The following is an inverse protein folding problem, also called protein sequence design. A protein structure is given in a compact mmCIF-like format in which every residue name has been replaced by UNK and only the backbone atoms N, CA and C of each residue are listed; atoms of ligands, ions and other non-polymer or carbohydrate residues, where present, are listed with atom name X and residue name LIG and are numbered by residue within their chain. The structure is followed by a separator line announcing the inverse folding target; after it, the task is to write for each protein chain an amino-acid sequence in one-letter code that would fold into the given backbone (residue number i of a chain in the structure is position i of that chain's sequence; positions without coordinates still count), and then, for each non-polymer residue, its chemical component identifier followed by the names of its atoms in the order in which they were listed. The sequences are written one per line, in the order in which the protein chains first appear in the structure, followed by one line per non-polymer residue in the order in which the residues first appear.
data_IF_097538429045
#
_entry.id   IF_097538429045
#
_cell.length_a   1.000
_cell.length_b   1.000
_cell.length_c   1.000
_cell.angle_alpha   90.00
_cell.angle_beta   90.00
_cell.angle_gamma   90.00
#
_symmetry.space_group_name_H-M   'P 1'
#
loop_
_entity.id
_entity.type
_entity.pdbx_description
1 polymer ?
#
# COMPACT_ATOMS: atom_id res chain seq x y z
N UNK A 1 -19.73 19.24 -19.54
CA UNK A 1 -18.19 18.81 -19.10
C UNK A 1 -17.70 20.02 -17.78
N UNK A 2 -17.24 19.48 -17.03
CA UNK A 2 -16.50 20.22 -16.17
C UNK A 2 -14.94 19.97 -16.43
N UNK A 3 -13.92 20.58 -17.11
CA UNK A 3 -12.29 21.04 -17.45
C UNK A 3 -12.67 21.76 -15.97
N UNK A 4 -11.76 20.76 -15.17
CA UNK A 4 -10.82 20.88 -14.05
C UNK A 4 -9.73 21.04 -14.14
N UNK A 5 -9.34 22.74 -14.71
CA UNK A 5 -8.54 23.61 -14.76
C UNK A 5 -7.72 24.43 -14.07
N UNK A 6 -7.85 24.13 -12.38
CA UNK A 6 -7.44 25.08 -11.23
C UNK A 6 -5.85 24.42 -11.41
N UNK A 7 -5.06 25.34 -11.53
CA UNK A 7 -3.10 25.06 -10.48
C UNK A 7 -3.64 24.89 -9.65
N UNK A 8 -3.50 23.12 -9.30
CA UNK A 8 -3.46 23.05 -7.97
C UNK A 8 -2.20 23.25 -7.00
N UNK A 9 -1.96 24.76 -6.53
CA UNK A 9 -0.83 24.48 -5.67
C UNK A 9 -0.11 22.94 -5.31
N UNK A 10 1.05 22.43 -6.11
CA UNK A 10 1.40 21.32 -5.98
C UNK A 10 1.61 21.28 -4.68
N UNK A 11 2.72 22.15 -3.55
CA UNK A 11 2.15 21.85 -1.59
C UNK A 11 1.59 21.48 -1.38
N UNK A 12 -0.32 22.04 -1.79
CA UNK A 12 -1.55 21.14 -1.21
C UNK A 12 -1.75 20.64 -1.79
N UNK A 13 -1.55 19.93 -3.02
CA UNK A 13 -1.45 18.69 -3.43
C UNK A 13 -1.22 17.46 -2.55
N UNK A 14 -0.01 17.70 -2.25
CA UNK A 14 1.04 16.70 -1.88
C UNK A 14 0.65 17.01 -0.49
N UNK A 15 0.40 18.28 0.00
CA UNK A 15 -0.21 17.99 1.88
C UNK A 15 -1.59 17.51 2.17
N UNK A 16 -2.57 17.03 1.10
CA UNK A 16 -3.77 16.05 1.40
C UNK A 16 -3.15 14.96 1.13
N UNK A 17 -2.63 14.52 0.26
CA UNK A 17 -2.32 13.02 -0.18
C UNK A 17 -1.75 12.69 1.07
N UNK A 18 -0.59 13.08 1.48
CA UNK A 18 0.28 13.00 2.97
C UNK A 18 -0.85 12.32 3.98
N UNK A 19 -1.42 13.42 4.41
CA UNK A 19 -2.46 13.88 5.55
C UNK A 19 -3.55 12.62 4.96
N UNK A 20 -3.60 12.00 3.86
CA UNK A 20 -4.84 10.93 3.63
C UNK A 20 -4.02 9.47 3.75
N UNK A 21 -2.63 9.28 3.63
CA UNK A 21 -1.90 8.24 3.89
C UNK A 21 -1.00 8.11 5.06
N UNK A 22 -0.62 9.02 5.85
CA UNK A 22 -0.90 8.89 7.49
C UNK A 22 -1.88 8.80 8.02
N UNK A 23 -3.40 9.01 7.65
CA UNK A 23 -4.69 8.44 8.27
C UNK A 23 -4.58 7.09 8.24
N UNK A 24 -4.44 6.38 7.15
CA UNK A 24 -4.43 5.23 7.29
C UNK A 24 -3.13 4.03 7.71
N UNK A 25 -2.00 5.13 8.06
CA UNK A 25 -1.29 4.70 8.34
C UNK A 25 -1.16 4.22 9.97
N UNK A 26 -1.80 5.21 10.91
CA UNK A 26 -2.08 5.42 11.80
C UNK A 26 -3.22 4.53 11.82
N UNK A 27 -4.19 4.16 11.51
CA UNK A 27 -5.21 2.83 11.62
C UNK A 27 -4.69 1.29 11.20
N UNK A 28 -4.49 0.57 12.68
CA UNK A 28 -4.16 -0.71 12.45
C UNK A 28 -5.24 -1.41 11.76
N UNK A 29 -6.35 -1.02 11.40
CA UNK A 29 -7.02 -2.06 10.39
C UNK A 29 -7.68 -0.81 9.32
N UNK A 30 -7.08 -1.31 8.31
CA UNK A 30 -7.64 -1.08 6.73
C UNK A 30 -8.64 -2.76 6.37
N UNK A 31 -7.87 -3.38 6.76
CA UNK A 31 -8.34 -4.59 7.03
C UNK A 31 -9.07 -5.77 8.39
N UNK A 32 -10.08 -4.81 8.95
CA UNK A 32 -10.89 -5.54 10.12
C UNK A 32 -11.91 -6.17 9.09
N UNK A 33 -12.89 -7.06 9.44
CA UNK A 33 -13.87 -8.03 8.65
C UNK A 33 -15.16 -7.09 9.03
N UNK A 34 -15.09 -5.76 8.19
CA UNK A 34 -16.81 -5.12 8.20
C UNK A 34 -17.07 -5.38 6.66
N UNK A 35 -18.38 -5.93 7.16
CA UNK A 35 -19.72 -6.67 6.05
C UNK A 35 -19.89 -5.83 4.68
N UNK A 36 -19.00 -5.02 4.58
CA UNK A 36 -19.33 -4.27 3.57
C UNK A 36 -17.97 -3.77 2.77
N UNK A 37 -18.34 -4.60 1.63
CA UNK A 37 -18.06 -4.38 0.39
C UNK A 37 -16.96 -3.21 -0.13
N UNK A 38 -15.86 -2.25 0.12
CA UNK A 38 -15.08 -1.94 -0.14
C UNK A 38 -13.52 -2.34 0.40
N UNK A 39 -13.35 -3.16 -0.86
CA UNK A 39 -11.92 -3.31 -1.16
C UNK A 39 -10.88 -2.65 -0.91
N UNK A 40 -9.84 -1.72 -0.13
CA UNK A 40 -9.45 -0.84 -0.02
C UNK A 40 -8.18 -0.73 -1.50
N UNK A 41 -7.40 -1.99 -1.30
CA UNK A 41 -6.70 -2.48 -2.26
C UNK A 41 -7.11 -4.43 -1.70
N UNK A 42 -6.98 -4.54 -2.78
CA UNK A 42 -7.44 -6.13 -3.62
C UNK A 42 -6.89 -6.83 -2.39
N UNK A 43 -7.48 -7.58 -1.97
CA UNK A 43 -7.62 -9.06 -1.24
C UNK A 43 -7.80 -8.99 0.35
N UNK A 44 -9.40 -9.35 0.24
CA UNK A 44 -9.88 -10.25 1.09
C UNK A 44 -9.00 -11.07 2.17
N UNK A 45 -8.39 -10.75 3.18
CA UNK A 45 -7.40 -11.48 3.70
C UNK A 45 -7.20 -10.72 5.45
N UNK A 46 -7.29 -11.53 6.76
CA UNK A 46 -7.72 -11.57 8.16
C UNK A 46 -6.47 -10.16 8.75
N UNK A 47 -6.89 -9.57 9.48
CA UNK A 47 -5.47 -8.34 10.16
C UNK A 47 -3.91 -9.00 9.86
N UNK A 48 -3.34 -8.06 9.21
CA UNK A 48 -1.93 -8.57 8.82
C UNK A 48 -1.85 -9.11 8.00
N UNK A 49 -1.85 -8.79 6.61
CA UNK A 49 -1.04 -10.70 5.47
C UNK A 49 0.61 -10.01 6.06
N UNK A 50 1.09 -10.75 6.67
CA UNK A 50 2.30 -10.82 7.25
C UNK A 50 3.08 -10.59 5.77
N UNK A 51 4.06 -9.96 5.85
CA UNK A 51 4.79 -9.57 5.05
C UNK A 51 5.73 -10.86 4.04
N UNK A 52 5.48 -12.13 4.63
CA UNK A 52 5.62 -13.27 3.75
C UNK A 52 4.53 -13.45 2.54
N UNK A 53 3.22 -13.28 2.55
CA UNK A 53 2.21 -13.39 1.93
C UNK A 53 2.35 -12.40 0.68
N UNK A 54 3.09 -11.26 1.22
CA UNK A 54 3.43 -10.52 0.04
C UNK A 54 4.38 -10.93 -0.70
N UNK A 55 5.51 -11.77 -0.46
CA UNK A 55 6.49 -12.31 -1.21
C UNK A 55 7.85 -12.04 -0.64
N UNK A 56 7.24 -11.81 0.45
CA UNK A 56 9.25 -11.38 1.38
C UNK A 56 9.47 -12.36 2.20
N UNK A 57 10.93 -12.70 2.45
CA UNK A 57 11.30 -13.78 2.75
C UNK A 57 11.67 -13.55 4.26
N UNK A 58 11.75 -14.47 5.14
CA UNK A 58 12.05 -14.28 6.62
C UNK A 58 12.80 -13.47 6.64
N UNK A 59 14.83 -13.75 5.94
CA UNK A 59 15.64 -12.60 6.03
C UNK A 59 15.28 -11.57 6.12
N UNK A 60 14.43 -11.25 4.88
CA UNK A 60 14.18 -9.66 4.62
C UNK A 60 13.04 -9.19 5.81
N UNK A 61 12.62 -9.69 6.19
CA UNK A 61 11.40 -9.22 7.18
C UNK A 61 11.85 -8.74 8.38
N UNK A 62 13.59 -9.92 8.93
CA UNK A 62 14.01 -9.63 9.97
C UNK A 62 14.91 -8.19 9.53
N UNK A 63 15.22 -8.01 8.51
CA UNK A 63 15.82 -6.94 7.96
C UNK A 63 15.43 -5.53 8.47
N UNK A 64 13.90 -5.64 8.26
CA UNK A 64 13.49 -4.32 8.36
C UNK A 64 13.12 -4.04 9.88
N UNK A 65 13.21 -2.64 9.92
CA UNK A 65 12.88 -1.84 11.34
C UNK A 65 11.82 -2.54 11.99
N UNK A 66 12.01 -2.59 13.49
CA UNK A 66 11.01 -2.76 13.96
C UNK A 66 9.65 -1.99 14.18
N UNK A 67 8.08 -2.66 13.88
CA UNK A 67 7.01 -2.23 13.20
C UNK A 67 7.07 -1.84 11.91
N UNK A 68 7.81 -1.90 10.78
CA UNK A 68 7.64 -1.62 9.59
C UNK A 68 6.82 -2.54 8.84
N UNK A 69 6.65 -3.89 9.67
CA UNK A 69 5.39 -4.25 8.73
C UNK A 69 3.77 -4.16 9.19
N UNK A 70 3.43 -3.13 8.94
CA UNK A 70 2.25 -2.08 8.78
C UNK A 70 0.65 -3.04 7.85
N UNK A 71 1.58 -4.00 7.42
CA UNK A 71 0.72 -4.88 6.52
C UNK A 71 -0.16 -3.75 5.21
N UNK A 72 0.16 -3.23 4.95
CA UNK A 72 -0.39 -1.97 4.35
C UNK A 72 0.17 -2.00 2.39
N UNK A 73 1.06 -2.98 2.35
CA UNK A 73 1.58 -3.34 1.09
C UNK A 73 1.62 -3.72 0.07
N UNK A 74 1.53 -3.19 -1.08
CA UNK A 74 1.05 -4.48 -2.35
C UNK A 74 1.88 -5.55 -2.48
N UNK A 75 2.82 -5.53 -1.95
CA UNK A 75 3.89 -6.67 -2.34
C UNK A 75 5.02 -7.14 -2.73
N UNK A 76 5.82 -7.49 -3.04
CA UNK A 76 6.54 -7.65 -3.37
C UNK A 76 6.73 -7.79 -5.31
N UNK A 77 6.58 -6.99 -6.03
CA UNK A 77 6.64 -7.15 -7.20
C UNK A 77 7.64 -8.15 -8.19
N UNK A 78 9.16 -8.11 -7.54
CA UNK A 78 9.74 -9.16 -7.74
C UNK A 78 9.50 -11.09 -7.52
N UNK A 79 8.61 -10.58 -7.06
CA UNK A 79 8.65 -12.12 -6.30
C UNK A 79 7.09 -12.75 -6.69
N UNK A 80 6.11 -11.65 -7.61
CA UNK A 80 4.62 -12.02 -7.75
C UNK A 80 4.73 -11.22 -9.48
N UNK A 81 5.39 -10.47 -9.59
CA UNK A 81 4.88 -10.29 -10.94
C UNK A 81 5.10 -10.61 -12.20
N UNK A 82 6.10 -12.17 -12.22
CA UNK A 82 6.79 -12.25 -12.98
C UNK A 82 7.71 -11.83 -14.17
N UNK A 83 8.27 -10.59 -13.65
CA UNK A 83 8.71 -9.26 -14.35
C UNK A 83 9.82 -9.85 -15.13
N UNK A 84 10.32 -9.27 -16.47
CA UNK A 84 11.33 -9.97 -17.20
C UNK A 84 12.24 -8.51 -17.71
N UNK A 85 13.31 -9.27 -18.20
CA UNK A 85 14.08 -7.95 -18.22
C UNK A 85 13.52 -6.52 -19.42
N UNK A 86 13.77 -5.14 -18.95
CA UNK A 86 13.51 -4.28 -19.56
C UNK A 86 12.05 -3.52 -19.16
N UNK A 87 11.31 -4.87 -18.87
CA UNK A 87 9.94 -4.07 -17.77
C UNK A 87 10.17 -2.92 -16.66
N UNK A 88 9.59 -2.03 -16.73
CA UNK A 88 8.88 -0.77 -15.51
C UNK A 88 8.11 -1.18 -14.99
N UNK A 89 8.54 -1.00 -13.37
CA UNK A 89 7.91 -1.44 -11.87
C UNK A 89 7.34 -0.18 -11.31
N UNK A 90 5.86 0.54 -11.44
CA UNK A 90 6.04 1.34 -10.21
C UNK A 90 5.50 0.92 -9.41
N UNK A 91 6.06 0.96 -8.24
CA UNK A 91 5.83 0.14 -6.31
C UNK A 91 5.25 1.43 -5.89
#
# INVERSE_FOLDING_TARGET
MKTNTVPQDAHAVRAEVRKAYAAVAQRAACCEPNTTTSTCCGGGGPPAVGAQKLGYSDHEIAAAPEGADLGLGCGNPHAIAALRPGETVLD
#
